data_IF_601382256872
#
_entry.id   IF_601382256872
#
_cell.length_a   1.000
_cell.length_b   1.000
_cell.length_c   1.000
_cell.angle_alpha   90.00
_cell.angle_beta   90.00
_cell.angle_gamma   90.00
#
_symmetry.space_group_name_H-M   'P 1'
#
loop_
_entity.id
_entity.type
_entity.pdbx_description
1 polymer ?
#
# COMPACT_ATOMS: atom_id res chain seq x y z
N UNK A 1 -83.58 -35.88 -32.16
CA UNK A 1 -83.32 -35.08 -31.79
C UNK A 1 -82.86 -35.42 -29.80
N UNK A 2 -81.45 -34.91 -30.12
CA UNK A 2 -80.91 -34.82 -28.83
C UNK A 2 -81.74 -35.15 -27.41
N UNK A 3 -80.98 -36.12 -26.19
CA UNK A 3 -80.86 -35.67 -25.05
C UNK A 3 -79.57 -36.77 -24.87
N UNK A 4 -78.55 -35.10 -25.22
CA UNK A 4 -77.04 -35.27 -24.13
C UNK A 4 -76.96 -35.47 -22.45
N UNK A 5 -77.08 -36.94 -21.64
CA UNK A 5 -77.11 -36.97 -20.60
C UNK A 5 -75.54 -35.78 -19.79
N UNK A 6 -76.10 -34.52 -19.29
CA UNK A 6 -75.05 -34.16 -18.50
C UNK A 6 -74.40 -34.47 -17.30
N UNK A 7 -72.80 -34.87 -17.37
CA UNK A 7 -72.26 -35.61 -16.77
C UNK A 7 -71.29 -34.22 -16.28
N UNK A 8 -71.79 -33.53 -15.71
CA UNK A 8 -70.80 -32.24 -15.19
C UNK A 8 -70.90 -31.83 -13.81
N UNK A 9 -71.05 -32.54 -13.01
CA UNK A 9 -71.07 -32.49 -11.22
C UNK A 9 -70.66 -33.25 -10.42
N UNK A 10 -69.32 -33.61 -10.83
CA UNK A 10 -68.43 -34.89 -9.47
C UNK A 10 -66.99 -34.23 -9.65
N UNK A 11 -66.87 -33.12 -10.63
CA UNK A 11 -65.23 -32.59 -10.11
C UNK A 11 -65.28 -31.51 -9.68
N UNK A 12 -66.15 -30.48 -9.40
CA UNK A 12 -65.84 -29.34 -8.32
C UNK A 12 -66.00 -29.78 -7.18
N UNK A 13 -66.22 -30.80 -6.54
CA UNK A 13 -65.89 -31.20 -5.20
C UNK A 13 -64.27 -31.24 -4.82
N UNK A 14 -63.88 -32.18 -6.04
CA UNK A 14 -63.05 -32.58 -5.76
C UNK A 14 -61.69 -32.15 -6.36
N UNK A 15 -62.05 -30.68 -6.87
CA UNK A 15 -61.32 -29.66 -6.93
C UNK A 15 -61.04 -28.76 -5.71
N UNK A 16 -62.19 -28.59 -4.72
CA UNK A 16 -62.26 -27.71 -3.94
C UNK A 16 -61.41 -28.39 -3.04
N UNK A 17 -61.26 -29.89 -2.68
CA UNK A 17 -60.66 -30.47 -1.39
C UNK A 17 -59.04 -30.30 -1.65
N UNK A 18 -58.84 -30.34 -3.46
CA UNK A 18 -57.33 -30.60 -3.89
C UNK A 18 -56.63 -29.05 -3.40
N UNK A 19 -57.59 -28.02 -3.78
CA UNK A 19 -57.40 -26.85 -3.48
C UNK A 19 -56.48 -26.29 -2.24
N UNK A 20 -57.78 -26.78 -1.41
CA UNK A 20 -57.50 -26.51 0.86
C UNK A 20 -56.39 -27.27 0.85
N UNK A 21 -56.07 -28.18 0.20
CA UNK A 21 -54.72 -29.49 0.89
C UNK A 21 -53.63 -28.55 -0.16
N UNK A 22 -53.74 -27.82 -1.21
CA UNK A 22 -52.02 -27.76 -2.21
C UNK A 22 -52.18 -26.18 -2.04
N UNK A 23 -52.62 -25.46 -1.78
CA UNK A 23 -52.65 -23.98 -1.10
C UNK A 23 -51.32 -24.23 -0.21
N UNK A 24 -52.37 -24.29 0.98
CA UNK A 24 -51.27 -24.13 2.31
C UNK A 24 -49.76 -25.01 2.02
N UNK A 25 -49.59 -25.83 1.09
CA UNK A 25 -48.24 -26.51 0.80
C UNK A 25 -47.26 -25.66 -0.06
N UNK A 26 -48.28 -24.87 -1.11
CA UNK A 26 -47.80 -24.24 -1.86
C UNK A 26 -46.75 -22.93 -1.05
N UNK A 27 -47.79 -22.28 -0.39
CA UNK A 27 -47.33 -21.43 0.71
C UNK A 27 -46.27 -21.59 1.73
N UNK A 28 -46.42 -22.63 2.31
CA UNK A 28 -44.80 -23.35 2.87
C UNK A 28 -43.97 -23.35 1.90
N UNK A 29 -43.82 -23.76 0.81
CA UNK A 29 -43.08 -24.12 0.00
C UNK A 29 -42.50 -22.50 -0.25
N UNK A 30 -43.25 -21.75 -0.85
CA UNK A 30 -42.74 -20.39 -0.96
C UNK A 30 -42.33 -19.97 0.33
N UNK A 31 -42.79 -19.94 1.20
CA UNK A 31 -42.38 -19.09 2.64
C UNK A 31 -40.84 -19.75 2.71
N UNK A 32 -40.36 -21.21 2.55
CA UNK A 32 -39.15 -22.32 2.35
C UNK A 32 -37.93 -21.25 1.45
N UNK A 33 -38.21 -21.05 0.62
CA UNK A 33 -37.73 -20.85 -0.23
C UNK A 33 -37.24 -19.26 0.15
N UNK A 34 -38.40 -18.39 0.03
CA UNK A 34 -37.84 -16.82 1.00
C UNK A 34 -37.03 -16.66 1.66
N UNK A 35 -36.98 -17.62 3.09
CA UNK A 35 -36.15 -17.82 4.35
C UNK A 35 -35.11 -18.47 3.90
N UNK A 36 -34.46 -19.22 2.51
CA UNK A 36 -33.88 -19.82 2.16
C UNK A 36 -32.88 -18.54 1.18
N UNK A 37 -33.49 -17.50 0.58
CA UNK A 37 -32.94 -16.69 -0.52
C UNK A 37 -32.47 -15.56 0.90
N UNK A 38 -33.26 -15.13 1.71
CA UNK A 38 -33.03 -14.24 2.90
C UNK A 38 -31.74 -14.74 3.63
N UNK A 39 -31.33 -16.02 4.23
CA UNK A 39 -30.56 -16.75 4.41
C UNK A 39 -29.31 -16.36 3.24
N UNK A 40 -29.11 -16.70 2.50
CA UNK A 40 -28.14 -15.66 1.65
C UNK A 40 -28.17 -14.35 1.68
N UNK A 41 -28.77 -13.86 1.41
CA UNK A 41 -28.93 -12.11 1.42
C UNK A 41 -28.07 -11.92 2.75
N UNK A 42 -28.95 -12.52 3.93
CA UNK A 42 -27.98 -11.76 5.18
C UNK A 42 -26.51 -12.71 4.85
N UNK A 43 -26.19 -13.37 4.51
CA UNK A 43 -24.60 -14.27 4.89
C UNK A 43 -23.90 -13.04 4.15
N UNK A 44 -24.76 -12.74 2.83
CA UNK A 44 -23.69 -11.97 1.84
C UNK A 44 -23.30 -10.08 2.12
N UNK A 45 -24.50 -10.05 3.07
CA UNK A 45 -24.16 -8.81 3.79
C UNK A 45 -23.05 -8.80 4.67
N UNK A 46 -23.45 -9.47 5.09
CA UNK A 46 -22.72 -10.12 6.37
C UNK A 46 -21.16 -9.95 6.32
N UNK A 47 -20.81 -10.62 4.87
CA UNK A 47 -19.22 -10.43 4.27
C UNK A 47 -19.01 -9.11 4.09
N UNK A 48 -19.90 -8.40 3.40
CA UNK A 48 -19.92 -6.98 2.85
C UNK A 48 -19.14 -6.04 4.34
N UNK A 49 -20.25 -6.30 5.91
CA UNK A 49 -20.06 -5.19 6.94
C UNK A 49 -18.91 -6.07 7.17
N UNK A 50 -18.58 -7.31 7.55
CA UNK A 50 -16.98 -7.64 7.32
C UNK A 50 -15.80 -7.14 7.28
N UNK A 51 -15.72 -7.05 5.68
CA UNK A 51 -15.03 -6.30 5.19
C UNK A 51 -14.36 -5.38 5.37
N UNK A 52 -15.67 -4.50 5.53
CA UNK A 52 -15.74 -2.77 6.02
C UNK A 52 -15.29 -2.67 7.31
N UNK A 53 -15.87 -3.61 8.09
CA UNK A 53 -14.93 -3.25 9.52
C UNK A 53 -13.35 -3.66 9.73
N UNK A 54 -13.26 -5.09 8.71
CA UNK A 54 -11.97 -5.20 9.25
C UNK A 54 -10.85 -4.08 8.45
N UNK A 55 -11.47 -3.37 7.50
CA UNK A 55 -10.91 -2.03 6.88
C UNK A 55 -10.55 -1.39 7.57
N UNK A 56 -11.34 -0.64 8.26
CA UNK A 56 -11.80 0.68 9.20
C UNK A 56 -10.62 -0.24 10.69
N UNK A 57 -10.61 -0.90 10.93
CA UNK A 57 -10.16 -1.52 12.07
C UNK A 57 -8.61 -1.65 11.81
N UNK A 58 -7.53 -2.00 10.55
CA UNK A 58 -6.69 -2.29 9.84
C UNK A 58 -5.92 -0.91 9.79
N UNK A 59 -6.64 0.13 9.32
CA UNK A 59 -6.24 1.14 9.21
C UNK A 59 -6.04 1.86 10.69
N UNK A 60 -7.15 1.96 11.37
CA UNK A 60 -6.36 2.86 12.79
C UNK A 60 -5.74 2.18 13.49
N UNK A 61 -5.56 0.71 12.90
CA UNK A 61 -4.54 -0.08 14.06
C UNK A 61 -3.05 0.22 13.94
N UNK A 62 -2.73 0.49 12.26
CA UNK A 62 -1.62 1.23 12.05
C UNK A 62 -1.48 2.41 12.60
N UNK A 63 -2.76 3.54 12.01
CA UNK A 63 -2.09 5.02 12.36
C UNK A 63 -1.58 5.02 13.68
N UNK A 64 -2.26 3.98 14.80
CA UNK A 64 -1.92 4.35 16.64
C UNK A 64 -1.30 3.32 17.14
N UNK A 65 -1.23 1.82 16.52
CA UNK A 65 -0.74 0.85 17.41
C UNK A 65 -1.75 0.47 18.23
N UNK A 66 -2.80 0.75 18.32
CA UNK A 66 -4.02 0.47 19.41
C UNK A 66 -4.87 -0.46 18.89
N UNK A 67 -4.90 -1.76 19.76
CA UNK A 67 -5.69 -2.50 20.00
C UNK A 67 -7.43 -1.82 19.95
N UNK A 68 -7.63 -1.37 20.91
CA UNK A 68 -9.07 -0.59 21.28
C UNK A 68 -9.28 0.30 20.41
N UNK A 69 -8.69 1.03 19.87
CA UNK A 69 -9.04 2.22 18.38
C UNK A 69 -8.81 1.40 17.55
N UNK A 70 -8.34 0.56 17.13
CA UNK A 70 -8.74 -0.77 16.05
C UNK A 70 -10.37 -0.94 16.11
N UNK A 71 -10.58 -1.61 17.19
CA UNK A 71 -11.68 -1.97 17.22
C UNK A 71 -13.42 -1.33 17.55
N UNK A 72 -12.74 0.12 18.57
CA UNK A 72 -13.81 1.05 18.10
C UNK A 72 -14.04 1.67 16.60
N UNK A 73 -12.98 1.24 15.68
CA UNK A 73 -13.58 1.76 14.23
C UNK A 73 -14.49 0.37 13.52
N UNK A 74 -13.55 -0.73 14.07
CA UNK A 74 -14.60 -1.70 13.54
C UNK A 74 -15.79 -1.57 14.09
N UNK A 75 -16.25 -1.69 14.87
CA UNK A 75 -17.44 -1.50 16.19
C UNK A 75 -18.05 -0.01 14.88
N UNK A 76 -17.98 1.07 14.59
CA UNK A 76 -18.21 2.24 13.87
C UNK A 76 -18.53 1.69 12.68
N UNK A 77 -18.02 1.19 11.49
CA UNK A 77 -18.31 0.91 10.76
C UNK A 77 -19.29 -0.07 10.47
N UNK A 78 -19.23 -1.51 11.26
CA UNK A 78 -20.24 -2.06 11.57
C UNK A 78 -21.92 -1.39 12.08
N UNK A 79 -21.76 -0.20 12.80
CA UNK A 79 -23.00 0.54 13.19
C UNK A 79 -23.22 1.26 11.46
N UNK A 80 -22.70 1.42 10.88
CA UNK A 80 -22.90 1.93 9.96
C UNK A 80 -23.32 1.51 8.43
N UNK A 81 -23.21 0.03 8.62
CA UNK A 81 -23.47 -0.63 7.96
C UNK A 81 -24.78 -1.82 8.14
N UNK A 82 -25.79 -1.85 8.92
CA UNK A 82 -26.88 -2.73 9.46
C UNK A 82 -27.29 -3.61 8.51
N UNK A 83 -27.21 -4.95 8.85
CA UNK A 83 -27.84 -6.25 7.80
C UNK A 83 -28.95 -6.26 8.42
N UNK A 84 -29.95 -6.41 7.47
CA UNK A 84 -31.30 -6.79 7.99
C UNK A 84 -31.75 -5.80 8.71
N UNK A 85 -31.42 -4.87 9.32
CA UNK A 85 -31.91 -3.28 10.05
C UNK A 85 -31.14 -4.07 11.97
N UNK A 86 -30.01 -5.14 11.77
CA UNK A 86 -29.37 -4.91 12.82
C UNK A 86 -27.88 -4.97 13.30
N UNK A 87 -27.30 -4.45 13.49
CA UNK A 87 -25.73 -4.19 13.65
C UNK A 87 -24.97 -5.50 13.95
N UNK A 88 -24.15 -5.48 13.31
CA UNK A 88 -23.21 -6.89 13.67
C UNK A 88 -22.26 -6.81 14.87
N UNK A 89 -22.68 -7.43 15.79
CA UNK A 89 -21.84 -7.19 16.82
C UNK A 89 -20.16 -8.02 16.65
N UNK A 90 -19.53 -7.00 17.03
CA UNK A 90 -18.00 -6.75 16.71
C UNK A 90 -16.92 -6.56 18.37
N UNK A 91 -16.78 -7.69 18.81
CA UNK A 91 -15.72 -7.84 19.83
C UNK A 91 -14.49 -7.95 19.84
N UNK A 92 -13.27 -7.73 20.76
CA UNK A 92 -11.97 -7.97 20.68
C UNK A 92 -11.58 -9.29 20.60
N UNK A 93 -12.60 -10.35 20.51
CA UNK A 93 -11.91 -11.83 20.41
C UNK A 93 -12.66 -12.13 18.64
N UNK A 94 -12.88 -10.92 18.02
CA UNK A 94 -13.77 -11.43 16.54
C UNK A 94 -11.91 -10.70 15.98
N UNK A 95 -11.24 -10.14 16.67
CA UNK A 95 -10.17 -9.42 16.15
C UNK A 95 -9.03 -10.11 16.45
N UNK A 96 -7.89 -10.31 15.46
CA UNK A 96 -6.90 -11.39 15.26
C UNK A 96 -5.55 -10.29 15.12
N UNK A 97 -4.76 -10.14 15.91
CA UNK A 97 -3.80 -8.81 14.75
C UNK A 97 -2.29 -9.90 14.58
N UNK A 98 -1.85 -9.47 13.50
CA UNK A 98 -1.06 -10.82 12.66
C UNK A 98 -0.20 -10.13 11.80
N UNK A 99 0.79 -11.08 11.05
CA UNK A 99 1.55 -10.53 10.32
C UNK A 99 0.79 -10.95 9.25
N UNK A 100 0.90 -10.16 8.10
CA UNK A 100 0.28 -10.79 6.63
C UNK A 100 1.47 -10.35 5.39
N UNK A 101 1.77 -11.59 4.63
CA UNK A 101 2.86 -11.40 4.11
C UNK A 101 2.78 -12.16 2.59
N UNK A 102 3.65 -11.36 1.27
CA UNK A 102 3.27 -12.04 0.23
C UNK A 102 4.88 -12.45 -0.26
N UNK A 103 5.21 -14.28 -0.10
CA UNK A 103 6.32 -14.69 -0.46
C UNK A 103 6.52 -14.23 -2.04
N UNK A 104 5.95 -14.67 -3.36
CA UNK A 104 5.79 -13.94 -4.26
C UNK A 104 4.87 -13.40 -5.24
N UNK A 105 5.38 -12.38 -6.25
CA UNK A 105 4.34 -11.85 -6.89
C UNK A 105 3.18 -12.41 -7.63
N UNK A 106 3.04 -14.07 -7.46
CA UNK A 106 2.25 -15.11 -8.08
C UNK A 106 1.42 -15.58 -7.26
N UNK A 107 2.11 -15.57 -6.05
CA UNK A 107 1.00 -15.92 -4.67
C UNK A 107 0.04 -14.96 -4.34
N UNK A 108 -0.67 -15.58 -3.22
CA UNK A 108 -1.39 -14.65 -2.69
C UNK A 108 -0.81 -14.42 -0.95
N UNK A 109 -1.49 -12.86 -0.20
CA UNK A 109 -1.27 -12.98 1.16
C UNK A 109 -1.55 -13.90 1.90
N UNK A 110 -0.32 -14.49 2.69
CA UNK A 110 -1.02 -15.72 3.75
C UNK A 110 -0.63 -14.79 5.12
N UNK A 111 -2.02 -15.03 6.06
CA UNK A 111 -1.55 -14.15 7.70
C UNK A 111 -1.34 -14.98 8.79
N UNK A 112 -0.19 -14.93 9.51
CA UNK A 112 -0.31 -15.38 10.49
C UNK A 112 0.23 -14.44 11.72
N UNK A 113 -0.79 -14.93 13.21
CA UNK A 113 -1.10 -14.11 14.06
C UNK A 113 0.18 -14.23 15.00
N UNK A 114 0.71 -12.81 15.57
CA UNK A 114 1.11 -12.50 16.22
C UNK A 114 1.34 -13.18 17.77
N UNK A 115 2.63 -13.68 17.72
CA UNK A 115 3.58 -14.98 18.49
C UNK A 115 3.50 -13.91 19.93
N UNK A 116 3.72 -12.95 19.99
CA UNK A 116 4.28 -11.75 21.39
C UNK A 116 3.66 -10.27 21.09
N UNK A 117 2.79 -9.97 22.26
CA UNK A 117 1.85 -8.98 22.16
C UNK A 117 2.49 -7.81 22.10
N UNK A 118 3.99 -7.69 22.39
CA UNK A 118 5.06 -6.71 21.95
C UNK A 118 5.02 -6.19 20.85
N UNK A 119 4.80 -7.43 19.25
CA UNK A 119 5.33 -7.16 18.36
C UNK A 119 4.09 -6.68 17.89
N UNK A 120 4.85 -5.68 16.85
CA UNK A 120 3.81 -4.99 15.75
C UNK A 120 3.18 -5.62 14.58
N UNK A 121 2.48 -5.76 14.03
CA UNK A 121 1.59 -6.60 13.18
C UNK A 121 1.17 -5.84 11.73
N UNK A 122 1.48 -6.03 10.56
CA UNK A 122 0.97 -5.63 9.67
C UNK A 122 -0.28 -5.69 9.43
N UNK A 123 -1.22 -6.43 9.90
CA UNK A 123 -2.63 -6.84 9.61
C UNK A 123 -3.80 -7.36 10.70
N UNK A 124 -4.53 -7.17 10.17
CA UNK A 124 -5.95 -7.47 11.17
C UNK A 124 -6.54 -8.82 10.70
N UNK A 125 -6.93 -9.43 11.32
CA UNK A 125 -8.16 -10.79 10.98
C UNK A 125 -9.32 -10.41 11.20
N UNK A 126 -10.13 -10.01 10.69
CA UNK A 126 -11.62 -10.24 11.41
C UNK A 126 -12.45 -11.18 11.23
N UNK A 127 -12.81 -12.03 12.33
CA UNK A 127 -13.54 -13.11 12.16
C UNK A 127 -15.23 -13.37 13.08
N UNK A 128 -16.23 -13.29 12.25
CA UNK A 128 -17.67 -12.94 13.49
C UNK A 128 -18.38 -13.94 14.17
N UNK A 129 -16.93 -14.05 15.14
CA UNK A 129 -17.62 -14.90 16.42
C UNK A 129 -18.42 -14.84 16.98
N UNK A 130 -18.02 -13.41 17.39
CA UNK A 130 -19.44 -12.74 18.48
C UNK A 130 -21.31 -13.02 17.82
N UNK A 131 -21.10 -13.19 16.04
CA UNK A 131 -21.91 -13.08 15.56
C UNK A 131 -22.94 -14.55 15.70
N UNK A 132 -21.75 -15.89 15.45
CA UNK A 132 -21.64 -16.56 14.95
C UNK A 132 -22.06 -17.43 16.55
N UNK A 133 -21.46 -16.88 17.51
CA UNK A 133 -21.80 -18.22 19.10
C UNK A 133 -22.72 -16.87 20.07
N UNK A 134 -23.15 -15.95 19.47
CA UNK A 134 -24.59 -15.01 20.47
C UNK A 134 -25.41 -15.73 21.14
N UNK A 135 -25.91 -15.54 22.28
CA UNK A 135 -26.59 -16.39 23.32
C UNK A 135 -27.85 -16.61 22.55
N UNK A 136 -28.68 -14.94 21.97
CA UNK A 136 -29.68 -15.14 21.42
C UNK A 136 -29.13 -14.84 19.86
N UNK A 137 -29.58 -15.78 19.10
CA UNK A 137 -29.70 -15.31 17.52
C UNK A 137 -29.90 -13.83 16.98
N UNK A 138 -29.23 -12.96 16.22
CA UNK A 138 -29.10 -12.09 16.18
C UNK A 138 -30.26 -11.50 15.07
N UNK A 139 -29.99 -12.62 13.78
CA UNK A 139 -31.28 -12.65 12.53
C UNK A 139 -32.12 -13.90 12.44
N UNK A 140 -33.06 -13.87 12.49
CA UNK A 140 -34.42 -14.65 12.69
C UNK A 140 -35.22 -14.90 11.24
N UNK A 141 -35.41 -15.90 10.93
CA UNK A 141 -36.21 -16.16 9.39
C UNK A 141 -37.19 -15.78 9.32
N UNK A 142 -37.64 -15.23 8.10
CA UNK A 142 -38.80 -14.39 8.06
C UNK A 142 -40.03 -14.87 8.08
N UNK A 143 -40.26 -15.84 8.18
CA UNK A 143 -41.49 -17.23 8.05
C UNK A 143 -40.87 -17.76 8.87
N UNK A 144 -42.00 -18.50 9.86
CA UNK A 144 -42.17 -19.71 10.94
C UNK A 144 -41.40 -21.34 9.95
N UNK A 145 -40.86 -21.67 10.61
CA UNK A 145 -40.01 -23.33 9.93
C UNK A 145 -40.60 -24.22 10.52
N UNK A 146 -41.95 -24.41 10.49
CA UNK A 146 -42.64 -26.05 11.19
C UNK A 146 -42.05 -26.44 12.19
N UNK A 147 -41.71 -25.78 12.97
CA UNK A 147 -41.40 -26.24 14.56
C UNK A 147 -39.78 -26.79 14.72
N UNK A 148 -39.07 -26.57 13.30
CA UNK A 148 -37.49 -26.36 13.80
C UNK A 148 -37.12 -25.13 13.73
N UNK A 149 -36.06 -24.93 14.60
CA UNK A 149 -35.81 -23.33 15.15
C UNK A 149 -34.46 -23.26 13.85
N UNK A 150 -34.90 -22.97 12.66
CA UNK A 150 -33.64 -22.42 11.79
C UNK A 150 -33.01 -21.36 12.54
N UNK A 151 -31.86 -20.95 12.85
CA UNK A 151 -31.04 -19.95 13.51
C UNK A 151 -30.31 -18.88 12.30
N UNK A 152 -29.76 -18.02 12.25
CA UNK A 152 -28.97 -17.57 11.19
C UNK A 152 -27.94 -16.97 11.83
N UNK A 153 -26.65 -17.53 11.18
CA UNK A 153 -25.54 -17.55 12.28
C UNK A 153 -24.14 -17.70 11.27
N UNK A 154 -24.27 -16.02 10.55
CA UNK A 154 -23.25 -16.06 9.42
C UNK A 154 -21.90 -15.93 9.68
N UNK A 155 -21.14 -16.84 10.00
CA UNK A 155 -19.30 -17.02 10.34
C UNK A 155 -18.52 -16.38 8.80
N UNK A 156 -18.36 -15.39 9.19
CA UNK A 156 -17.42 -14.73 7.81
C UNK A 156 -15.95 -14.40 8.22
N UNK A 157 -15.06 -13.96 7.46
CA UNK A 157 -14.30 -13.73 7.67
C UNK A 157 -13.35 -13.05 7.07
N UNK A 158 -12.50 -11.88 7.16
CA UNK A 158 -11.62 -10.95 6.01
C UNK A 158 -10.43 -10.62 6.86
N UNK A 159 -9.43 -10.43 6.05
CA UNK A 159 -8.25 -10.01 6.53
C UNK A 159 -7.81 -8.55 5.80
N UNK A 160 -7.62 -7.50 6.53
CA UNK A 160 -7.07 -5.99 6.06
C UNK A 160 -5.28 -6.06 6.75
N UNK A 161 -4.70 -6.32 5.03
CA UNK A 161 -3.49 -6.13 5.16
C UNK A 161 -2.80 -5.09 4.63
N UNK A 162 -1.76 -4.25 5.72
CA UNK A 162 -0.73 -3.42 4.77
C UNK A 162 0.37 -3.50 4.78
N UNK A 163 0.95 -2.69 3.19
CA UNK A 163 2.13 -2.97 2.80
C UNK A 163 3.13 -1.96 3.45
N UNK A 164 3.86 -1.59 4.30
CA UNK A 164 5.06 -1.52 5.08
C UNK A 164 5.92 -0.92 4.11
N UNK A 165 6.65 0.24 3.49
CA UNK A 165 7.19 0.72 2.57
C UNK A 165 8.75 0.98 3.44
N UNK A 166 9.96 0.37 2.48
CA UNK A 166 11.29 1.10 3.03
C UNK A 166 11.47 1.50 1.45
N UNK A 167 12.33 2.95 1.49
CA UNK A 167 12.49 3.52 0.80
C UNK A 167 13.70 3.89 0.62
N UNK A 168 14.60 3.77 -0.47
CA UNK A 168 16.18 4.52 -0.25
C UNK A 168 15.96 5.72 -1.51
N UNK A 169 16.70 6.74 -1.10
CA UNK A 169 17.03 7.62 -1.83
C UNK A 169 18.18 7.56 -2.46
N UNK A 170 18.87 7.58 -3.36
CA UNK A 170 19.97 7.50 -4.05
C UNK A 170 20.18 8.63 -5.00
N UNK A 171 21.02 9.62 -4.54
CA UNK A 171 21.39 10.70 -4.75
C UNK A 171 22.68 11.03 -5.51
N UNK A 172 22.58 11.24 -6.73
CA UNK A 172 23.79 12.14 -7.56
C UNK A 172 25.00 13.46 -6.70
N UNK A 173 25.65 12.85 -6.31
CA UNK A 173 26.53 13.93 -5.85
C UNK A 173 27.84 14.59 -6.78
N UNK A 174 27.62 14.00 -7.72
CA UNK A 174 29.09 14.60 -8.82
C UNK A 174 28.67 15.72 -8.94
N UNK A 175 30.35 16.06 -9.69
CA UNK A 175 30.45 17.71 -10.10
C UNK A 175 29.27 18.77 -10.92
N UNK A 176 28.84 17.39 -11.87
CA UNK A 176 27.77 18.51 -12.53
C UNK A 176 26.74 19.09 -11.53
N UNK A 177 26.12 18.53 -10.50
CA UNK A 177 25.13 18.92 -9.43
C UNK A 177 25.64 20.49 -8.51
N UNK A 178 27.01 20.77 -8.74
CA UNK A 178 26.99 21.93 -8.43
C UNK A 178 26.64 23.35 -9.27
N UNK A 179 26.47 23.32 -10.66
CA UNK A 179 26.04 23.58 -11.24
C UNK A 179 24.46 24.05 -11.60
N UNK A 180 23.99 25.05 -12.24
CA UNK A 180 22.94 25.51 -12.58
C UNK A 180 22.07 24.69 -13.02
N UNK A 181 21.11 24.47 -13.18
CA UNK A 181 20.24 23.64 -14.09
C UNK A 181 20.16 23.71 -15.82
N UNK A 182 20.19 25.18 -16.07
CA UNK A 182 20.16 25.74 -17.11
C UNK A 182 21.99 26.18 -17.77
N UNK A 183 22.72 25.69 -16.50
CA UNK A 183 23.92 25.98 -17.22
C UNK A 183 24.61 24.34 -17.93
N UNK A 184 25.65 24.43 -18.72
CA UNK A 184 26.31 22.92 -19.39
C UNK A 184 27.64 22.88 -18.07
N UNK A 185 27.83 21.57 -17.55
CA UNK A 185 28.74 21.30 -16.75
C UNK A 185 30.22 20.91 -17.46
N UNK A 186 31.57 22.19 -17.06
CA UNK A 186 32.29 21.73 -17.86
C UNK A 186 33.40 21.53 -16.64
N UNK A 187 34.10 20.43 -16.51
CA UNK A 187 35.22 19.95 -15.90
C UNK A 187 36.36 21.38 -15.09
N UNK A 188 36.52 22.42 -16.36
CA UNK A 188 37.78 23.08 -16.57
C UNK A 188 37.10 24.63 -16.20
N UNK A 189 36.29 24.85 -15.77
CA UNK A 189 34.88 26.25 -15.65
C UNK A 189 34.26 26.27 -14.29
N UNK A 190 35.05 26.46 -13.18
CA UNK A 190 33.84 26.87 -11.94
C UNK A 190 32.33 27.19 -12.58
N UNK A 191 30.84 26.72 -11.88
CA UNK A 191 30.06 27.02 -12.36
C UNK A 191 29.50 29.01 -12.32
N UNK A 192 29.02 29.19 -12.82
CA UNK A 192 29.01 30.42 -12.77
C UNK A 192 28.05 31.15 -11.46
N UNK A 193 27.56 30.69 -10.89
CA UNK A 193 27.00 31.31 -9.43
C UNK A 193 27.75 30.71 -8.33
N UNK A 194 29.20 30.48 -9.03
CA UNK A 194 30.40 30.22 -7.69
C UNK A 194 31.08 31.27 -7.46
N UNK A 195 31.37 31.54 -5.89
CA UNK A 195 32.41 32.67 -5.65
C UNK A 195 33.46 32.84 -5.70
N UNK A 196 34.42 33.71 -5.93
CA UNK A 196 35.42 34.00 -6.22
C UNK A 196 36.07 33.11 -5.77
N UNK A 197 37.44 32.08 -6.21
CA UNK A 197 38.28 31.44 -5.72
C UNK A 197 37.30 29.95 -5.00
N UNK A 198 36.41 29.97 -5.27
CA UNK A 198 35.42 28.81 -4.68
C UNK A 198 36.13 27.22 -5.66
N UNK A 199 36.28 26.68 -4.80
CA UNK A 199 36.81 24.97 -5.29
C UNK A 199 35.63 23.60 -4.67
N UNK A 200 36.11 22.75 -5.33
CA UNK A 200 35.59 21.53 -4.69
C UNK A 200 36.12 21.89 -3.03
N UNK A 201 35.45 21.07 -2.15
CA UNK A 201 35.30 21.26 -0.78
C UNK A 201 34.58 22.64 0.15
N UNK A 202 34.19 23.38 -0.72
CA UNK A 202 33.81 24.29 -0.06
C UNK A 202 32.17 24.70 -0.09
N UNK A 203 31.31 25.39 0.12
CA UNK A 203 29.99 25.41 0.11
C UNK A 203 29.55 25.47 -1.07
N UNK A 204 28.36 24.79 -1.45
CA UNK A 204 27.61 24.81 -2.76
C UNK A 204 27.36 25.79 -3.41
N UNK A 205 27.72 26.13 -4.83
CA UNK A 205 27.20 27.35 -5.07
C UNK A 205 25.60 27.85 -4.60
N UNK A 206 25.75 28.79 -4.86
CA UNK A 206 23.94 29.03 -4.80
C UNK A 206 23.20 28.77 -6.12
N UNK A 207 22.11 28.25 -6.34
CA UNK A 207 21.55 28.22 -7.41
C UNK A 207 21.99 27.02 -8.50
N UNK A 208 22.56 26.15 -7.56
CA UNK A 208 22.71 25.01 -7.92
C UNK A 208 21.73 23.63 -8.18
N UNK A 209 22.05 22.42 -9.08
CA UNK A 209 21.39 21.47 -9.01
C UNK A 209 21.37 20.41 -7.86
N UNK A 210 22.18 20.68 -7.08
CA UNK A 210 22.00 20.15 -5.71
C UNK A 210 21.33 20.64 -4.87
N UNK A 211 21.35 22.04 -4.72
CA UNK A 211 20.58 23.11 -3.81
C UNK A 211 18.66 22.85 -4.23
N UNK A 212 18.48 22.59 -5.34
CA UNK A 212 17.14 22.05 -5.83
C UNK A 212 16.88 20.90 -5.39
N UNK A 213 17.78 19.74 -5.66
CA UNK A 213 17.33 18.63 -5.24
C UNK A 213 17.26 18.80 -3.86
N UNK A 214 18.12 19.26 -2.75
CA UNK A 214 18.01 18.89 -1.04
C UNK A 214 16.61 19.62 -0.98
N UNK A 215 16.25 20.94 -1.70
CA UNK A 215 14.84 21.42 -1.72
C UNK A 215 13.59 20.85 -1.80
N UNK A 216 13.76 19.84 -2.80
CA UNK A 216 12.72 18.74 -3.37
C UNK A 216 12.83 17.11 -2.20
N UNK A 217 14.12 17.26 -1.90
CA UNK A 217 14.11 16.27 -1.02
C UNK A 217 13.07 16.66 0.36
N UNK A 218 13.26 17.61 0.96
CA UNK A 218 12.91 18.04 2.16
C UNK A 218 11.49 18.37 1.83
N UNK A 219 10.70 18.56 0.55
CA UNK A 219 9.28 18.95 0.40
C UNK A 219 8.97 17.20 0.58
N UNK A 220 9.91 16.12 -0.49
CA UNK A 220 9.37 15.21 -0.35
C UNK A 220 8.80 14.56 1.13
N UNK A 221 9.94 14.47 1.86
CA UNK A 221 10.28 14.20 3.34
C UNK A 221 8.62 15.09 4.49
N UNK A 222 8.17 16.08 3.97
CA UNK A 222 7.25 16.79 4.59
C UNK A 222 5.70 15.96 4.11
N UNK A 223 5.66 15.68 2.65
CA UNK A 223 4.70 14.33 2.02
C UNK A 223 4.59 13.05 2.56
N UNK A 224 5.87 12.70 2.91
CA UNK A 224 5.99 11.39 4.14
C UNK A 224 5.22 11.60 5.49
N UNK A 225 5.69 12.85 6.08
CA UNK A 225 5.46 13.26 7.36
C UNK A 225 3.30 13.45 7.51
N UNK A 226 3.43 13.85 6.26
CA UNK A 226 1.69 13.96 5.89
C UNK A 226 1.18 12.60 5.54
N UNK A 227 1.81 11.78 5.65
CA UNK A 227 0.99 10.34 5.26
C UNK A 227 0.67 9.19 6.15
N UNK A 228 -0.29 8.76 6.00
CA UNK A 228 -1.08 8.05 7.02
C UNK A 228 -0.49 6.59 7.01
N UNK A 229 0.99 6.57 6.50
CA UNK A 229 1.56 4.78 6.15
C UNK A 229 2.71 5.28 7.42
N UNK A 230 3.37 4.23 7.14
CA UNK A 230 4.95 3.93 7.91
C UNK A 230 5.63 3.86 6.95
N UNK A 231 6.42 4.56 6.51
CA UNK A 231 7.50 4.67 5.60
C UNK A 231 8.84 4.82 6.39
N UNK A 232 9.92 3.77 5.79
CA UNK A 232 11.16 4.33 6.23
C UNK A 232 12.29 4.76 4.93
N UNK A 233 12.61 5.65 5.34
CA UNK A 233 13.68 6.31 4.42
C UNK A 233 14.99 6.22 4.86
N UNK A 234 15.75 5.88 3.86
CA UNK A 234 17.18 5.61 4.10
C UNK A 234 18.54 6.38 2.75
N UNK A 235 19.17 7.03 3.12
CA UNK A 235 19.88 8.01 2.10
C UNK A 235 21.37 7.30 1.56
N UNK A 236 21.13 7.03 0.33
CA UNK A 236 22.43 7.04 -0.17
C UNK A 236 23.01 7.76 -0.89
N UNK A 237 24.31 8.62 -1.16
CA UNK A 237 24.77 9.55 -2.11
C UNK A 237 25.75 8.72 -3.22
N UNK A 238 26.17 9.50 -4.09
CA UNK A 238 27.09 8.54 -4.55
C UNK A 238 28.09 9.44 -5.57
N UNK A 239 29.36 9.35 -6.29
CA UNK A 239 29.99 10.45 -6.66
C UNK A 239 30.58 9.15 -7.65
N UNK A 240 32.38 9.32 -7.53
CA UNK A 240 33.10 8.18 -8.32
C UNK A 240 32.75 6.81 -7.21
N UNK A 241 32.14 6.63 -5.77
CA UNK A 241 32.09 5.60 -5.15
C UNK A 241 30.72 5.73 -4.07
N UNK A 242 29.90 4.95 -4.01
CA UNK A 242 28.66 5.23 -3.19
C UNK A 242 28.69 4.83 -2.03
N UNK A 243 27.93 5.70 -1.08
CA UNK A 243 28.25 6.39 0.70
C UNK A 243 26.71 5.98 0.54
N UNK A 244 26.70 5.94 2.33
CA UNK A 244 25.79 5.21 2.70
C UNK A 244 25.75 6.25 4.28
N UNK A 245 24.55 7.58 4.19
CA UNK A 245 24.73 8.65 5.19
C UNK A 245 23.54 8.73 5.48
N UNK A 246 22.62 7.91 5.41
CA UNK A 246 21.40 7.30 6.45
C UNK A 246 21.27 5.97 6.47
N UNK A 247 21.01 5.18 7.76
CA UNK A 247 20.03 4.08 7.91
C UNK A 247 18.53 4.37 8.09
N UNK A 248 17.59 2.98 7.19
CA UNK A 248 16.42 3.29 7.44
C UNK A 248 16.15 3.72 8.34
N UNK A 249 15.25 4.73 8.27
CA UNK A 249 14.71 5.99 9.29
C UNK A 249 13.58 6.19 9.04
N UNK A 250 12.68 6.62 10.48
CA UNK A 250 11.35 7.58 10.29
C UNK A 250 11.87 9.12 10.54
N UNK A 251 12.73 9.09 11.26
CA UNK A 251 13.11 10.33 11.53
C UNK A 251 14.05 10.93 10.42
N UNK A 252 13.21 11.65 9.61
CA UNK A 252 13.35 11.85 7.97
C UNK A 252 14.34 13.37 8.34
N UNK A 253 14.00 14.03 9.67
CA UNK A 253 14.82 15.14 9.61
C UNK A 253 16.54 14.55 9.81
N UNK A 254 17.11 13.59 10.11
CA UNK A 254 18.26 12.69 9.76
C UNK A 254 18.64 12.56 8.35
N UNK A 255 17.54 12.79 7.50
CA UNK A 255 18.10 12.56 6.08
C UNK A 255 18.19 14.12 5.39
N UNK A 256 17.96 15.17 6.07
CA UNK A 256 17.95 16.54 5.99
C UNK A 256 19.47 16.84 6.18
N UNK A 257 19.13 16.71 7.73
CA UNK A 257 20.81 16.88 8.09
C UNK A 257 22.43 16.46 7.74
N UNK A 258 21.81 15.59 6.84
CA UNK A 258 23.01 14.71 6.01
C UNK A 258 23.11 15.38 4.84
N UNK A 259 21.72 15.67 4.16
CA UNK A 259 22.37 16.53 2.59
C UNK A 259 22.74 18.11 2.73
N UNK A 260 22.68 18.67 3.87
CA UNK A 260 22.58 20.28 4.68
C UNK A 260 24.63 19.92 5.00
N UNK A 261 24.77 18.50 5.77
CA UNK A 261 26.28 18.78 5.67
C UNK A 261 27.05 18.63 4.48
N UNK A 262 26.56 17.56 2.92
CA UNK A 262 27.27 17.84 2.24
C UNK A 262 26.94 19.01 1.34
N UNK A 263 26.05 19.89 1.53
CA UNK A 263 26.12 20.93 1.18
C UNK A 263 27.47 22.19 1.75
N UNK A 264 27.61 21.76 2.69
CA UNK A 264 28.91 22.73 2.98
C UNK A 264 30.10 22.49 2.51
N UNK A 265 30.34 21.00 2.63
CA UNK A 265 31.37 20.60 2.04
C UNK A 265 31.64 19.62 0.70
N UNK A 266 31.38 20.55 -0.32
CA UNK A 266 30.72 19.69 -1.91
C UNK A 266 31.97 19.24 -2.63
N UNK A 267 32.24 18.21 -2.72
CA UNK A 267 33.67 17.44 -2.86
C UNK A 267 33.08 17.13 -4.49
N UNK A 268 31.90 17.07 -4.99
CA UNK A 268 31.94 16.56 -6.34
C UNK A 268 32.40 15.00 -6.53
N UNK A 269 32.90 15.11 -7.63
CA UNK A 269 33.45 13.65 -8.40
C UNK A 269 32.74 13.62 -9.45
N UNK A 270 33.06 12.15 -9.71
CA UNK A 270 32.99 11.29 -11.04
C UNK A 270 31.11 10.94 -11.21
N UNK A 271 30.51 10.46 -12.08
CA UNK A 271 28.96 9.66 -11.74
C UNK A 271 28.96 8.43 -11.86
N UNK A 272 28.85 8.13 -10.65
CA UNK A 272 28.96 5.87 -10.52
C UNK A 272 27.68 5.81 -10.26
N UNK A 273 26.25 5.43 -10.88
CA UNK A 273 25.46 5.20 -11.21
C UNK A 273 25.09 3.97 -10.26
N UNK A 274 25.84 2.83 -11.06
CA UNK A 274 26.22 1.66 -9.96
C UNK A 274 26.44 1.82 -8.86
N UNK A 275 27.63 2.96 -8.48
CA UNK A 275 27.67 1.92 -6.99
C UNK A 275 26.91 2.84 -6.35
N UNK A 276 26.20 3.76 -7.23
CA UNK A 276 24.66 4.36 -6.13
C UNK A 276 23.34 3.46 -5.97
N UNK A 277 23.43 2.48 -6.80
CA UNK A 277 22.11 1.37 -6.44
C UNK A 277 23.03 0.59 -6.03
N UNK A 278 24.09 -0.37 -5.86
CA UNK A 278 24.93 -0.96 -4.76
C UNK A 278 24.71 -0.70 -3.47
N UNK A 279 25.10 0.40 -2.92
CA UNK A 279 24.78 1.17 -1.60
C UNK A 279 23.69 1.62 -1.10
N UNK A 280 22.57 1.53 -2.13
CA UNK A 280 20.89 1.58 -2.07
C UNK A 280 20.47 0.73 -1.59
N UNK A 281 20.65 -0.65 -2.36
CA UNK A 281 20.39 -1.39 -2.18
C UNK A 281 20.51 -2.41 -1.35
N UNK A 282 22.34 -2.03 -0.71
CA UNK A 282 22.29 -2.48 0.61
C UNK A 282 22.02 -2.02 1.90
N UNK A 283 21.39 -0.92 1.59
CA UNK A 283 21.00 -0.16 2.73
C UNK A 283 19.41 -0.35 3.09
N UNK A 284 18.57 -0.84 1.87
CA UNK A 284 16.91 -1.53 1.65
C UNK A 284 17.34 -2.98 2.06
N UNK A 285 18.55 -3.98 2.21
CA UNK A 285 18.48 -5.17 2.68
C UNK A 285 19.52 -5.54 3.81
N UNK A 286 19.41 -4.33 4.66
CA UNK A 286 20.59 -4.91 6.19
C UNK A 286 19.21 -5.20 6.64
N UNK A 287 20.06 -6.48 7.26
CA UNK A 287 18.83 -6.52 8.53
C UNK A 287 18.38 -6.56 9.61
N UNK A 288 19.53 -5.41 9.94
CA UNK A 288 19.70 -4.94 11.58
C UNK A 288 18.49 -3.46 11.45
N UNK A 289 17.98 -2.75 10.05
CA UNK A 289 17.15 -1.68 10.06
C UNK A 289 16.53 -2.34 8.99
N UNK A 290 15.99 -2.76 7.78
CA UNK A 290 14.91 -3.08 7.16
C UNK A 290 14.06 -3.76 7.72
N UNK A 291 12.76 -3.98 7.30
CA UNK A 291 11.35 -4.45 7.51
C UNK A 291 11.76 -5.82 6.78
N UNK A 292 11.50 -6.82 7.00
CA UNK A 292 11.44 -8.04 6.37
C UNK A 292 10.64 -8.60 5.09
N UNK A 293 9.52 -7.76 5.33
CA UNK A 293 8.47 -7.39 4.82
C UNK A 293 7.88 -6.50 4.52
N UNK A 294 8.86 -4.88 4.25
CA UNK A 294 8.74 -4.22 3.65
C UNK A 294 8.36 -4.10 2.12
N UNK A 295 7.25 -3.46 1.33
CA UNK A 295 7.83 -3.38 -0.16
C UNK A 295 9.02 -2.44 -0.22
N UNK A 296 10.23 -2.79 -1.18
CA UNK A 296 11.35 -1.95 -0.71
C UNK A 296 11.06 -0.76 -2.18
N UNK A 297 11.49 0.21 -2.26
CA UNK A 297 11.24 0.70 -3.45
C UNK A 297 12.50 2.06 -3.28
N UNK A 298 13.43 2.15 -3.97
CA UNK A 298 14.64 2.86 -4.54
C UNK A 298 14.24 3.75 -5.48
N UNK A 299 14.49 5.67 -4.94
CA UNK A 299 14.75 6.45 -6.18
C UNK A 299 15.94 7.14 -6.39
N UNK A 300 16.28 6.92 -7.42
CA UNK A 300 17.57 6.87 -7.77
C UNK A 300 17.77 8.56 -8.55
N UNK A 301 18.45 8.85 -8.22
CA UNK A 301 18.51 10.48 -9.52
C UNK A 301 19.82 10.44 -9.95
N UNK A 302 19.41 10.92 -10.64
CA UNK A 302 21.36 11.72 -11.78
C UNK A 302 21.02 12.77 -12.19
N UNK A 303 21.67 13.47 -12.63
CA UNK A 303 22.25 14.71 -13.39
C UNK A 303 22.53 14.85 -14.79
N UNK A 304 23.59 13.94 -14.83
CA UNK A 304 24.33 13.39 -15.87
C UNK A 304 24.79 12.28 -16.40
N UNK A 305 25.99 11.92 -17.18
CA UNK A 305 26.15 10.74 -17.80
C UNK A 305 26.98 9.53 -16.83
N UNK A 306 26.63 8.30 -16.97
CA UNK A 306 27.16 7.24 -16.17
C UNK A 306 28.52 7.46 -16.86
N UNK A 307 29.88 7.89 -16.04
CA UNK A 307 31.02 7.92 -16.65
C UNK A 307 32.23 7.54 -15.62
N UNK A 308 32.28 6.81 -14.75
CA UNK A 308 33.03 5.94 -13.66
C UNK A 308 32.83 4.78 -13.22
N UNK A 309 33.04 3.67 -12.49
CA UNK A 309 32.76 2.78 -11.51
C UNK A 309 31.97 2.00 -12.29
N UNK A 310 31.08 0.80 -11.37
CA UNK A 310 30.55 -0.01 -11.90
C UNK A 310 29.48 0.57 -12.91
N UNK A 311 28.69 -0.39 -13.85
CA UNK A 311 28.14 -0.10 -14.77
C UNK A 311 26.19 -0.41 -14.23
N UNK A 312 25.34 0.79 -14.63
CA UNK A 312 24.11 0.47 -14.07
C UNK A 312 23.54 -0.83 -14.23
N UNK A 313 23.59 -1.16 -15.30
CA UNK A 313 22.45 -2.25 -15.94
C UNK A 313 23.17 -3.46 -15.28
N UNK A 314 24.32 -3.42 -14.53
CA UNK A 314 24.97 -4.91 -13.85
C UNK A 314 23.94 -5.26 -12.26
N UNK A 315 23.30 -4.24 -11.86
CA UNK A 315 22.54 -4.34 -10.69
C UNK A 315 20.67 -4.44 -11.02
N UNK A 316 20.71 -4.77 -12.23
CA UNK A 316 19.35 -4.60 -12.29
C UNK A 316 18.62 -6.01 -12.17
N UNK A 317 19.42 -7.27 -12.38
CA UNK A 317 18.82 -8.57 -11.60
C UNK A 317 19.04 -8.71 -10.42
N UNK A 318 19.86 -8.01 -9.55
CA UNK A 318 20.17 -8.09 -8.40
C UNK A 318 19.18 -7.20 -7.19
N UNK A 319 18.61 -5.73 -7.97
CA UNK A 319 17.37 -5.35 -7.30
C UNK A 319 16.56 -5.85 -7.86
N UNK A 320 15.94 -6.37 -9.08
CA UNK A 320 14.73 -7.26 -8.89
C UNK A 320 14.41 -8.94 -8.41
N UNK A 321 15.81 -9.16 -8.02
CA UNK A 321 15.84 -10.44 -7.01
C UNK A 321 15.60 -10.07 -5.65
N UNK A 322 16.03 -8.94 -5.07
CA UNK A 322 15.29 -8.81 -4.32
C UNK A 322 14.22 -7.84 -3.95
N UNK A 323 13.38 -7.71 -4.85
CA UNK A 323 11.66 -7.10 -5.06
C UNK A 323 12.14 -5.61 -4.86
N UNK A 324 12.76 -5.12 -5.31
CA UNK A 324 13.17 -3.43 -5.77
C UNK A 324 12.41 -2.80 -6.62
N UNK A 325 11.57 -2.44 -6.44
CA UNK A 325 10.96 -1.24 -7.37
C UNK A 325 11.90 0.19 -7.75
N UNK A 326 12.19 0.05 -8.46
CA UNK A 326 13.11 1.35 -8.92
C UNK A 326 12.67 2.73 -9.62
N UNK A 327 12.37 3.60 -9.11
CA UNK A 327 11.83 5.13 -9.67
C UNK A 327 13.30 5.77 -10.08
N UNK A 328 13.22 6.07 -11.61
CA UNK A 328 14.59 7.49 -11.70
C UNK A 328 14.06 8.61 -11.85
N UNK A 329 14.90 9.47 -11.83
CA UNK A 329 14.56 10.85 -11.70
C UNK A 329 15.89 11.56 -12.62
N UNK A 330 15.91 12.18 -13.75
CA UNK A 330 16.93 13.26 -14.40
C UNK A 330 16.68 14.14 -14.35
N UNK A 331 17.83 15.36 -13.86
CA UNK A 331 17.52 15.99 -13.89
C UNK A 331 18.39 17.00 -14.65
N UNK A 332 18.35 17.80 -15.50
CA UNK A 332 18.71 18.93 -17.02
C UNK A 332 18.77 18.33 -17.98
N UNK A 333 19.19 19.03 -18.99
CA UNK A 333 18.15 18.37 -20.44
C UNK A 333 19.95 16.97 -20.88
N UNK A 334 20.82 17.45 -20.79
CA UNK A 334 22.00 17.03 -20.92
C UNK A 334 22.20 15.72 -19.85
N UNK A 335 21.31 14.78 -18.80
CA UNK A 335 20.88 13.40 -18.20
C UNK A 335 20.89 12.69 -19.10
N UNK A 336 21.40 11.57 -18.84
CA UNK A 336 20.90 10.17 -20.02
C UNK A 336 19.50 9.47 -19.80
N UNK A 337 18.70 10.27 -20.12
CA UNK A 337 16.99 9.89 -19.73
C UNK A 337 16.59 8.48 -20.29
N UNK A 338 17.31 8.18 -21.56
CA UNK A 338 17.00 6.76 -22.42
C UNK A 338 17.81 5.54 -21.44
N UNK A 339 18.72 5.90 -20.99
CA UNK A 339 19.22 4.95 -20.39
C UNK A 339 18.63 4.81 -18.54
N UNK A 340 18.25 5.51 -18.38
CA UNK A 340 17.41 6.00 -17.25
C UNK A 340 16.25 5.37 -17.16
N UNK A 341 15.03 5.51 -18.08
CA UNK A 341 14.37 5.50 -18.28
C UNK A 341 14.08 3.49 -18.98
N UNK A 342 15.38 2.90 -19.61
CA UNK A 342 15.27 1.44 -19.60
C UNK A 342 15.11 0.84 -18.33
N UNK A 343 16.45 1.34 -17.27
CA UNK A 343 16.80 0.79 -16.07
C UNK A 343 15.39 1.01 -15.16
N UNK A 344 14.09 2.09 -14.88
CA UNK A 344 13.37 2.10 -13.99
C UNK A 344 12.75 0.89 -14.65
N UNK A 345 12.22 1.02 -15.91
CA UNK A 345 11.07 0.18 -16.54
C UNK A 345 11.70 -1.37 -16.57
N UNK A 346 13.01 -1.80 -16.84
CA UNK A 346 13.25 -2.84 -15.98
C UNK A 346 13.06 -3.60 -14.97
N UNK A 347 13.24 -2.65 -13.89
CA UNK A 347 12.61 -2.92 -12.21
C UNK A 347 11.15 -2.64 -11.98
N UNK A 348 10.49 -2.56 -12.71
CA UNK A 348 8.86 -2.48 -12.11
C UNK A 348 8.79 -0.94 -12.35
N UNK A 349 9.62 0.13 -12.14
CA UNK A 349 9.25 1.16 -11.90
C UNK A 349 9.13 2.17 -13.02
N UNK A 350 9.38 3.59 -12.65
CA UNK A 350 9.07 4.64 -13.70
C UNK A 350 10.37 5.45 -13.81
N UNK A 351 10.38 6.16 -14.73
CA UNK A 351 11.18 7.36 -15.14
C UNK A 351 10.75 8.51 -14.60
N UNK A 352 10.75 9.63 -14.44
CA UNK A 352 10.47 11.33 -14.63
C UNK A 352 11.91 12.07 -14.95
N UNK A 353 11.75 13.07 -15.68
CA UNK A 353 12.59 13.83 -15.93
C UNK A 353 12.42 15.98 -15.32
N UNK A 354 12.88 16.09 -15.55
CA UNK A 354 13.20 17.63 -14.50
C UNK A 354 13.98 18.52 -15.09
N UNK A 355 13.72 19.93 -16.33
CA UNK A 355 14.69 20.32 -16.46
C UNK A 355 15.12 21.49 -15.37
N UNK A 356 14.18 21.85 -14.71
CA UNK A 356 14.04 22.95 -13.42
C UNK A 356 13.47 22.52 -11.76
N UNK A 357 14.00 23.24 -11.31
CA UNK A 357 13.71 22.83 -9.70
C UNK A 357 12.27 22.45 -9.47
N UNK A 358 10.95 23.03 -10.20
CA UNK A 358 9.91 23.26 -9.68
C UNK A 358 9.38 21.69 -10.63
N UNK A 359 9.65 21.20 -11.29
CA UNK A 359 9.69 19.85 -12.02
C UNK A 359 10.26 18.75 -11.11
N UNK A 360 11.30 19.00 -10.98
CA UNK A 360 11.73 18.07 -9.54
C UNK A 360 11.11 18.17 -8.87
N UNK A 361 10.44 19.17 -8.07
CA UNK A 361 9.67 18.79 -6.89
C UNK A 361 8.46 18.29 -6.98
N UNK A 362 7.87 18.36 -8.29
CA UNK A 362 6.29 17.88 -8.96
C UNK A 362 7.03 16.23 -8.96
N UNK A 363 8.21 15.52 -9.67
CA UNK A 363 8.54 14.39 -9.72
C UNK A 363 8.97 13.82 -8.45
N UNK A 364 9.53 14.61 -7.59
CA UNK A 364 9.33 13.33 -5.97
C UNK A 364 7.87 13.67 -5.60
N UNK A 365 6.92 14.83 -5.55
CA UNK A 365 5.30 14.34 -5.34
C UNK A 365 4.81 13.27 -6.05
N UNK A 366 4.62 13.35 -7.44
CA UNK A 366 4.35 11.97 -7.99
C UNK A 366 4.79 10.83 -7.34
N UNK A 367 6.28 10.59 -7.38
CA UNK A 367 6.51 9.04 -6.61
C UNK A 367 6.12 9.33 -5.26
N UNK A 368 5.81 10.08 -4.62
CA UNK A 368 5.41 9.64 -3.15
C UNK A 368 3.65 9.46 -3.56
N UNK A 369 2.93 10.25 -4.42
CA UNK A 369 1.50 9.46 -4.56
C UNK A 369 1.41 8.20 -4.78
N UNK A 370 2.57 7.57 -5.81
CA UNK A 370 2.31 6.42 -6.54
C UNK A 370 3.25 4.93 -5.79
N UNK A 371 3.61 5.48 -4.47
CA UNK A 371 4.50 4.75 -3.50
C UNK A 371 2.61 3.95 -3.16
N UNK A 372 3.08 2.19 -3.07
CA UNK A 372 1.61 1.78 -2.97
C UNK A 372 0.79 1.70 -1.73
N UNK A 373 -0.59 2.37 -2.00
CA UNK A 373 -1.26 3.00 -0.86
C UNK A 373 -2.09 1.95 -0.53
N UNK A 374 -2.27 1.29 0.99
CA UNK A 374 -3.37 0.40 0.90
C UNK A 374 -4.11 -0.86 0.02
N UNK A 375 -3.88 -1.96 0.26
CA UNK A 375 -4.54 -3.34 -0.56
C UNK A 375 -5.41 -4.07 0.45
N UNK A 376 -6.97 -3.79 0.40
CA UNK A 376 -7.73 -4.52 0.86
C UNK A 376 -8.15 -6.10 0.10
N UNK A 377 -7.55 -7.34 0.87
CA UNK A 377 -8.49 -8.42 -0.26
C UNK A 377 -9.65 -9.28 0.49
#
# INVERSE_FOLDING_TARGET
>A
MNRLRNQSRQSEGAVIVLLVIMLPVLLIMAAYAINIAYVEAVTADSQVVTDAAVCAAGRMYVQTGDKAAALAAAQDAAARNPVAGQVVPINMGDLEFGISVRESLEEGYSFEPLADENQVGNAVRLTTLSLANAPNAVFSPLFPTLGTNLEIRPRRIAVSTQSTMDVALVIDRSGSMAYASDETPDPYVNPAAAPAEWTYGDPVPPNSRWLDLVASVNAFNGFLDDSPQSEKLCLTTYASSGTRNCDLTQAYSHISDQLDGISYQFEGGGTSVGYGLESGLAALTDDSHARPYAVRTMVLMSDGHHNTGRSPESMTYALKASGVTLFTITFSDDADQWRMASLANECGGEHFHASDATQLQNAFEQIAKKLPSLMTQ
#
